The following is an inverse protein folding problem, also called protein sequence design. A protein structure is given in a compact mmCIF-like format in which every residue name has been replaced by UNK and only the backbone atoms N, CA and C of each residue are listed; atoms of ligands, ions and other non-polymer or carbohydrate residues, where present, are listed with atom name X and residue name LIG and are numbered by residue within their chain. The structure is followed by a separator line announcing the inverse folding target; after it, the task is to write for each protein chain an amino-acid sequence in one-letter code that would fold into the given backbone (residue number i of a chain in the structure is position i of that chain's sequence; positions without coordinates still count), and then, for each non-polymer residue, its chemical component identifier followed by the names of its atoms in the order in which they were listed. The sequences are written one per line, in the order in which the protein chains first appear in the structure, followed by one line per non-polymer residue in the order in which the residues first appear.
data_IF_337332072840
#
_entry.id   IF_337332072840
#
_cell.length_a   1.000
_cell.length_b   1.000
_cell.length_c   1.000
_cell.angle_alpha   90.00
_cell.angle_beta   90.00
_cell.angle_gamma   90.00
#
_symmetry.space_group_name_H-M   'P 1'
#
loop_
_entity.id
_entity.type
_entity.pdbx_description
1 polymer ?
#
# COMPACT_ATOMS: atom_id res chain seq x y z
N UNK A 1 -10.52 -4.25 -9.78
CA UNK A 1 -9.57 -4.53 -8.71
C UNK A 1 -11.07 -4.79 -7.71
N UNK A 2 -11.24 -6.38 -7.84
CA UNK A 2 -12.13 -7.14 -6.73
C UNK A 2 -11.23 -7.10 -5.61
N UNK A 3 -10.39 -7.56 -5.42
CA UNK A 3 -9.88 -8.02 -4.26
C UNK A 3 -9.07 -7.16 -3.38
N UNK A 4 -9.01 -5.89 -3.95
CA UNK A 4 -9.08 -4.47 -2.94
C UNK A 4 -10.32 -4.31 -2.22
N UNK A 5 -10.93 -4.06 -3.21
CA UNK A 5 -12.31 -3.95 -2.49
C UNK A 5 -13.04 -4.84 -1.20
N UNK A 6 -12.62 -6.05 -1.51
CA UNK A 6 -13.12 -7.32 -0.39
C UNK A 6 -12.48 -7.40 0.52
N UNK A 7 -11.03 -6.90 0.87
CA UNK A 7 -10.32 -6.53 1.32
C UNK A 7 -10.51 -5.35 2.31
N UNK A 8 -11.10 -4.16 1.69
CA UNK A 8 -11.22 -3.00 2.28
C UNK A 8 -13.00 -3.28 3.15
N UNK A 9 -13.81 -4.15 2.82
CA UNK A 9 -15.02 -4.82 3.06
C UNK A 9 -14.50 -5.72 4.50
N UNK A 10 -13.84 -6.41 4.82
CA UNK A 10 -13.31 -6.99 5.61
C UNK A 10 -12.86 -6.06 7.01
N UNK A 11 -11.95 -5.24 6.42
CA UNK A 11 -11.11 -4.29 7.51
C UNK A 11 -12.48 -3.81 8.24
N UNK A 12 -13.71 -3.20 7.10
CA UNK A 12 -14.83 -1.85 7.77
C UNK A 12 -15.27 -3.05 9.00
N UNK A 13 -15.80 -3.91 8.35
CA UNK A 13 -16.26 -5.45 9.58
C UNK A 13 -15.41 -5.89 10.81
N UNK A 14 -14.23 -6.01 10.83
CA UNK A 14 -13.62 -5.36 11.71
C UNK A 14 -13.58 -4.04 12.47
N UNK A 15 -13.68 -3.05 11.71
CA UNK A 15 -13.59 -2.18 12.63
C UNK A 15 -15.07 -1.89 13.13
N UNK A 16 -16.02 -2.07 12.69
CA UNK A 16 -17.39 -2.07 13.49
C UNK A 16 -17.79 -2.69 14.52
N UNK A 17 -17.00 -4.08 14.31
CA UNK A 17 -17.36 -5.70 15.15
C UNK A 17 -16.05 -5.18 16.64
N UNK A 18 -14.91 -5.21 16.25
CA UNK A 18 -13.73 -5.89 16.99
C UNK A 18 -13.24 -4.59 17.61
N UNK A 19 -12.51 -3.91 16.81
CA UNK A 19 -11.72 -2.56 16.68
C UNK A 19 -11.99 -1.47 16.01
N UNK A 20 -12.94 -0.36 16.80
CA UNK A 20 -13.04 0.79 15.88
C UNK A 20 -12.03 1.72 16.01
N UNK A 21 -10.84 1.27 16.44
CA UNK A 21 -9.67 2.05 16.35
C UNK A 21 -8.42 1.43 15.36
N UNK A 22 -8.97 0.78 14.84
CA UNK A 22 -8.66 0.36 13.57
C UNK A 22 -8.41 1.21 12.51
N UNK A 23 -7.43 1.68 12.23
CA UNK A 23 -7.67 2.76 11.21
C UNK A 23 -6.28 2.41 10.24
N UNK A 24 -6.66 2.61 8.46
CA UNK A 24 -5.63 1.60 7.67
C UNK A 24 -4.73 3.45 7.72
N UNK A 25 -2.90 2.94 7.33
CA UNK A 25 -2.44 4.72 7.34
C UNK A 25 -2.00 4.34 5.47
N UNK A 26 -2.00 3.68 5.15
CA UNK A 26 -1.42 3.44 3.70
C UNK A 26 -1.49 2.43 2.58
N UNK A 27 -1.31 2.72 1.73
CA UNK A 27 -0.71 1.66 0.98
C UNK A 27 0.56 1.36 0.28
N UNK A 28 1.40 0.31 0.26
CA UNK A 28 2.60 0.27 -0.58
C UNK A 28 2.59 -0.73 -1.47
N UNK A 29 3.24 -0.08 -3.16
CA UNK A 29 3.65 -0.98 -4.13
C UNK A 29 4.84 -2.19 -3.80
N UNK A 30 4.73 -3.29 -3.89
CA UNK A 30 5.88 -4.00 -3.63
C UNK A 30 6.10 -4.84 -4.80
N UNK A 31 7.23 -5.84 -5.01
CA UNK A 31 8.09 -6.34 -6.00
C UNK A 31 8.04 -5.88 -7.62
N UNK A 32 7.75 -4.39 -7.06
CA UNK A 32 7.75 -4.09 -8.42
C UNK A 32 8.71 -4.12 -9.66
N UNK A 33 8.36 -3.65 -10.59
CA UNK A 33 9.00 -3.88 -12.15
C UNK A 33 8.73 -3.12 -13.08
N UNK A 34 9.20 -1.76 -13.06
CA UNK A 34 9.00 -0.66 -14.24
C UNK A 34 9.11 -1.41 -15.55
N UNK A 35 9.81 -2.30 -15.70
CA UNK A 35 9.26 -3.19 -17.24
C UNK A 35 8.54 -4.03 -17.35
N UNK A 36 7.42 -4.64 -16.40
CA UNK A 36 6.52 -5.16 -16.86
C UNK A 36 5.61 -4.36 -16.75
N UNK A 37 4.94 -4.50 -18.16
CA UNK A 37 3.77 -3.49 -18.24
C UNK A 37 2.10 -3.40 -17.25
N UNK A 38 2.04 -4.96 -16.70
CA UNK A 38 1.07 -5.28 -15.81
C UNK A 38 1.35 -4.37 -14.55
N UNK A 39 2.83 -4.23 -14.19
CA UNK A 39 3.08 -3.48 -13.37
C UNK A 39 2.65 -1.94 -13.29
N UNK A 40 2.83 -1.59 -14.32
CA UNK A 40 2.63 -0.06 -14.45
C UNK A 40 1.01 0.04 -14.57
N UNK A 41 0.55 -0.95 -14.87
CA UNK A 41 -1.07 -0.62 -15.02
C UNK A 41 -1.53 -0.68 -13.59
N UNK A 42 -1.02 -1.65 -12.78
CA UNK A 42 -1.36 -1.59 -11.42
C UNK A 42 -1.26 -0.66 -11.07
N UNK A 43 0.30 0.15 -11.36
CA UNK A 43 0.64 1.25 -9.92
C UNK A 43 -0.30 2.21 -10.63
N UNK A 44 -0.93 2.26 -11.75
CA UNK A 44 -1.62 3.63 -12.30
C UNK A 44 -3.18 3.25 -11.49
N UNK A 45 -3.72 1.98 -11.52
CA UNK A 45 -5.27 1.28 -10.64
C UNK A 45 -4.78 1.99 -9.44
N UNK A 46 -4.33 1.54 -8.61
CA UNK A 46 -3.85 1.75 -7.15
C UNK A 46 -3.30 3.12 -7.09
N UNK A 47 -2.90 4.18 -7.77
CA UNK A 47 -2.94 5.24 -7.45
C UNK A 47 -4.33 6.18 -7.32
N UNK A 48 -5.11 5.56 -8.57
CA UNK A 48 -6.36 5.91 -8.64
C UNK A 48 -6.78 5.62 -7.35
N UNK A 49 -6.93 5.01 -6.81
CA UNK A 49 -8.17 4.24 -5.94
C UNK A 49 -7.42 4.62 -4.59
N UNK A 50 -6.17 4.93 -4.06
CA UNK A 50 -5.48 5.49 -2.68
C UNK A 50 -5.61 6.45 -2.65
N UNK A 51 -5.18 7.26 -4.00
CA UNK A 51 -4.83 8.59 -4.14
C UNK A 51 -3.56 9.00 -2.82
N UNK A 52 -3.67 10.05 -2.03
CA UNK A 52 -2.70 10.38 -1.08
C UNK A 52 -2.40 9.36 0.09
N UNK A 53 -3.29 8.37 -0.08
CA UNK A 53 -2.83 7.25 1.31
C UNK A 53 -1.78 6.25 0.12
N UNK A 54 -1.64 6.11 -0.99
CA UNK A 54 -0.70 5.48 -1.36
C UNK A 54 1.02 6.00 -0.93
N UNK A 55 1.55 5.38 -0.32
CA UNK A 55 3.06 5.66 -0.22
C UNK A 55 3.62 5.63 -1.64
N UNK A 56 4.56 7.00 -1.63
CA UNK A 56 5.49 7.43 -2.49
C UNK A 56 6.85 6.35 -2.87
N UNK A 57 7.15 5.74 -2.13
CA UNK A 57 8.20 4.29 -1.94
C UNK A 57 7.73 3.35 -2.55
N UNK A 58 8.03 2.96 -3.59
CA UNK A 58 7.95 1.68 -4.29
C UNK A 58 9.70 0.44 -3.80
N UNK A 59 8.83 -0.36 -3.40
CA UNK A 59 9.54 -1.73 -3.09
C UNK A 59 10.17 -2.69 -4.40
N UNK A 60 11.27 -2.47 -4.80
CA UNK A 60 11.57 -2.90 -5.85
C UNK A 60 11.66 -4.55 -5.87
N UNK A 61 10.92 -5.38 -6.93
CA UNK A 61 12.07 -6.74 -7.25
C UNK A 61 13.37 -6.76 -7.37
N UNK A 62 13.91 -7.51 -5.95
CA UNK A 62 15.08 -7.55 -5.58
C UNK A 62 15.51 -9.11 -5.18
N UNK A 63 16.10 -9.39 -5.71
CA UNK A 63 17.09 -10.94 -4.86
C UNK A 63 17.73 -10.96 -4.05
N UNK A 64 18.44 -9.75 -3.19
CA UNK A 64 18.95 -9.95 -1.82
C UNK A 64 17.65 -9.87 -1.28
N UNK A 65 16.81 -9.09 -1.28
CA UNK A 65 15.66 -9.25 -0.41
C UNK A 65 14.87 -10.78 -0.89
N UNK A 66 14.48 -11.59 -0.99
CA UNK A 66 14.49 -12.44 -1.43
C UNK A 66 15.42 -13.90 -0.87
N UNK A 67 16.42 -13.32 -1.14
CA UNK A 67 17.42 -14.30 -0.49
C UNK A 67 17.50 -14.44 1.29
N UNK A 68 17.46 -13.20 1.73
CA UNK A 68 17.87 -12.46 3.14
C UNK A 68 17.12 -13.56 4.04
N UNK A 69 15.93 -13.63 3.79
CA UNK A 69 14.91 -14.94 4.74
C UNK A 69 15.82 -15.81 4.84
N UNK A 70 16.51 -16.78 3.78
CA UNK A 70 17.41 -17.87 3.94
C UNK A 70 18.21 -18.05 4.49
N UNK A 71 18.81 -17.04 4.96
CA UNK A 71 20.00 -16.92 5.41
C UNK A 71 19.71 -16.13 7.41
N UNK A 72 17.89 -16.08 7.80
CA UNK A 72 17.73 -15.65 9.14
C UNK A 72 18.21 -14.27 9.27
N UNK A 73 18.11 -13.71 8.37
CA UNK A 73 18.96 -12.28 8.45
C UNK A 73 17.72 -11.06 7.91
N UNK A 74 17.47 -10.03 8.11
CA UNK A 74 16.97 -8.94 7.67
C UNK A 74 17.93 -8.63 6.74
N UNK A 75 16.86 -7.71 5.80
CA UNK A 75 17.78 -7.16 4.76
C UNK A 75 18.74 -6.32 5.12
N UNK A 76 18.71 -5.36 6.02
CA UNK A 76 19.61 -4.99 7.03
C UNK A 76 21.20 -5.49 7.19
N UNK A 77 21.02 -6.41 7.29
CA UNK A 77 21.98 -6.82 7.68
C UNK A 77 22.66 -8.32 6.89
N UNK A 78 21.56 -8.49 5.83
CA UNK A 78 21.96 -9.47 4.29
C UNK A 78 22.69 -8.44 3.70
N UNK A 79 22.57 -6.94 3.33
CA UNK A 79 23.04 -6.73 2.57
C UNK A 79 22.06 -5.09 2.50
N UNK A 80 22.86 -4.53 3.57
CA UNK A 80 22.60 -2.85 3.57
C UNK A 80 22.48 -2.05 2.45
N UNK A 81 23.84 -2.53 1.12
CA UNK A 81 23.62 -1.61 0.13
C UNK A 81 22.97 -1.82 -0.84
N UNK A 82 21.60 -2.99 -0.79
CA UNK A 82 20.87 -3.46 -1.86
C UNK A 82 19.84 -2.27 -1.97
N UNK A 83 19.14 -2.25 -3.22
CA UNK A 83 17.67 -1.61 -3.90
C UNK A 83 16.82 -2.00 -3.04
N UNK A 84 16.57 -3.14 -2.17
CA UNK A 84 15.61 -3.71 -1.38
C UNK A 84 16.05 -3.20 0.05
N UNK A 85 17.35 -2.51 0.79
CA UNK A 85 17.29 -2.35 2.07
C UNK A 85 17.07 -0.96 1.79
N UNK A 86 17.58 0.13 0.63
CA UNK A 86 17.41 1.51 0.29
C UNK A 86 16.02 1.43 0.17
N UNK A 87 14.92 0.97 -0.04
CA UNK A 87 13.81 1.42 -0.66
C UNK A 87 12.88 0.91 0.58
N UNK A 88 13.35 -0.18 1.79
CA UNK A 88 12.70 -0.07 2.76
C UNK A 88 12.86 0.51 3.88
N UNK A 89 14.44 1.10 4.12
CA UNK A 89 15.29 2.39 4.29
C UNK A 89 14.05 3.73 4.43
N UNK A 90 14.07 4.19 2.84
CA UNK A 90 13.05 5.33 2.19
C UNK A 90 11.59 5.53 2.51
N UNK A 91 10.90 4.17 2.72
CA UNK A 91 9.78 3.57 2.97
C UNK A 91 9.83 3.94 5.31
N UNK A 92 10.54 3.70 5.40
CA UNK A 92 10.89 3.67 6.81
C UNK A 92 10.80 5.63 7.41
N UNK A 93 11.51 6.04 7.05
CA UNK A 93 11.44 7.71 6.81
C UNK A 93 10.35 7.97 6.13
N UNK A 94 9.62 7.91 5.35
CA UNK A 94 8.54 8.34 4.76
C UNK A 94 6.97 8.12 5.66
N UNK A 95 7.42 6.55 6.28
CA UNK A 95 6.25 6.49 7.56
C UNK A 95 6.17 7.22 8.49
N UNK A 96 7.38 7.36 9.37
CA UNK A 96 7.68 8.18 10.01
C UNK A 96 7.27 9.69 9.71
N UNK A 97 8.06 10.05 8.78
CA UNK A 97 7.44 11.51 8.30
C UNK A 97 5.49 11.58 8.40
N UNK A 98 4.72 10.66 7.74
CA UNK A 98 3.45 10.62 7.52
C UNK A 98 2.63 10.73 8.84
N UNK A 99 3.15 10.12 10.06
CA UNK A 99 2.81 9.55 11.21
C UNK A 99 2.75 10.98 11.92
N UNK A 100 3.64 12.08 11.94
CA UNK A 100 3.28 13.38 12.19
C UNK A 100 2.51 14.38 11.29
N UNK A 101 1.88 14.28 10.18
CA UNK A 101 1.47 15.00 8.65
C UNK A 101 -0.14 14.57 8.63
N UNK A 102 0.03 13.38 8.10
CA UNK A 102 -1.23 12.70 6.85
C UNK A 102 -2.26 11.84 7.87
N UNK A 103 -3.90 12.36 7.57
CA UNK A 103 -5.44 11.49 7.96
C UNK A 103 -4.58 10.26 7.49
N UNK A 104 -5.83 9.36 7.91
CA UNK A 104 -5.83 7.88 7.59
C UNK A 104 -6.74 7.67 6.45
N UNK A 105 -6.49 6.44 6.03
CA UNK A 105 -7.34 6.00 4.49
C UNK A 105 -8.77 6.33 5.04
N UNK A 106 -9.59 7.08 5.24
CA UNK A 106 -11.24 7.56 5.47
C UNK A 106 -11.42 8.60 4.31
N UNK A 107 -11.62 7.95 3.75
CA UNK A 107 -12.98 8.96 2.04
C UNK A 107 -13.06 8.28 0.80
N UNK A 108 -13.83 7.42 0.39
CA UNK A 108 -13.87 7.55 -0.82
C UNK A 108 -15.71 7.85 -0.59
N UNK A 109 -15.99 9.22 -1.34
CA UNK A 109 -16.88 9.69 -1.64
C UNK A 109 -18.40 8.50 -1.69
N UNK A 110 -19.54 8.55 -1.26
CA UNK A 110 -20.66 7.60 -1.74
C UNK A 110 -20.77 7.62 -3.21
N UNK A 111 -20.95 6.68 -3.50
CA UNK A 111 -22.02 6.60 -4.50
C UNK A 111 -23.08 7.07 -4.98
N UNK A 112 -23.13 8.71 -5.45
CA UNK A 112 -24.29 9.17 -6.10
C UNK A 112 -24.91 8.54 -7.21
N UNK A 113 -25.35 7.64 -7.37
CA UNK A 113 -26.34 7.26 -8.34
C UNK A 113 -27.24 6.72 -7.55
N UNK A 114 -28.24 8.63 -8.32
CA UNK A 114 -29.39 9.25 -7.46
C UNK A 114 -30.39 8.26 -8.51
N UNK A 115 -31.20 7.49 -7.81
CA UNK A 115 -32.53 6.85 -8.34
C UNK A 115 -33.23 8.04 -8.42
N UNK A 116 -33.32 8.94 -9.71
CA UNK A 116 -34.32 9.67 -9.81
C UNK A 116 -34.00 9.89 -11.46
N UNK A 117 -34.66 9.76 -12.36
CA UNK A 117 -34.63 9.37 -13.40
C UNK A 117 -35.77 8.27 -13.98
N UNK A 118 -36.71 8.05 -12.81
CA UNK A 118 -38.33 7.23 -13.10
C UNK A 118 -39.29 8.31 -13.30
N UNK A 119 -39.17 9.42 -13.86
CA UNK A 119 -40.61 10.11 -14.47
C UNK A 119 -40.24 10.63 -15.88
#
# INVERSE_FOLDING_TARGET
MEGVAQFLDAVRKIQASINPRLHLEGAVLTLFDSRMSLSNQVKEEVSKFFGEALFKTIIPRSIRLAEAPGFGQCIFQYDSKSKGAEAYLTLAQEFLSRRGAAPPIERRPENTLTEESIT
#
